data_IF_260061355171
#
_entry.id   IF_260061355171
#
_cell.length_a   1.000
_cell.length_b   1.000
_cell.length_c   1.000
_cell.angle_alpha   90.00
_cell.angle_beta   90.00
_cell.angle_gamma   90.00
#
_symmetry.space_group_name_H-M   'P 1'
#
loop_
_entity.id
_entity.type
_entity.pdbx_description
1 polymer ?
#
# COMPACT_ATOMS: atom_id res chain seq x y z
N UNK A 1 -4.64 26.62 10.46
CA UNK A 1 -4.65 27.52 11.67
C UNK A 1 -3.79 28.30 12.18
N UNK A 2 -2.75 27.92 12.22
CA UNK A 2 -1.96 29.07 12.51
C UNK A 2 -2.01 31.03 11.76
N UNK A 3 -2.59 30.51 10.36
CA UNK A 3 -2.74 31.70 9.76
C UNK A 3 -3.95 32.27 10.59
N UNK A 4 -4.97 31.65 10.64
CA UNK A 4 -6.30 32.07 11.05
C UNK A 4 -6.40 32.66 12.07
N UNK A 5 -5.03 31.94 13.12
CA UNK A 5 -5.43 32.56 14.47
C UNK A 5 -4.51 33.89 14.83
N UNK A 6 -3.38 34.04 13.66
CA UNK A 6 -2.58 34.96 13.84
C UNK A 6 -3.63 36.15 13.21
N UNK A 7 -4.40 36.02 12.15
CA UNK A 7 -4.96 37.55 11.14
C UNK A 7 -6.55 37.89 12.50
N UNK A 8 -6.87 36.70 12.79
CA UNK A 8 -7.83 37.18 13.94
C UNK A 8 -7.43 37.81 15.29
N UNK A 9 -6.43 37.41 15.24
CA UNK A 9 -5.32 38.45 16.51
C UNK A 9 -5.02 39.73 16.69
N UNK A 10 -4.43 39.79 15.42
CA UNK A 10 -3.88 41.24 14.87
C UNK A 10 -5.02 42.36 14.45
N UNK A 11 -6.54 41.59 14.11
CA UNK A 11 -7.27 43.03 13.99
C UNK A 11 -8.01 43.26 14.73
N UNK A 12 -7.79 45.23 14.77
CA UNK A 12 -8.26 46.09 16.01
C UNK A 12 -9.57 45.60 15.90
N UNK A 13 -10.19 45.49 15.62
CA UNK A 13 -12.01 45.57 15.73
C UNK A 13 -12.72 46.94 15.66
N UNK A 14 -11.75 48.21 15.95
CA UNK A 14 -12.41 49.46 16.08
C UNK A 14 -13.50 50.22 15.08
N UNK A 15 -13.45 49.78 13.79
CA UNK A 15 -14.48 49.42 12.99
C UNK A 15 -15.57 49.05 12.96
N UNK A 16 -16.01 48.18 13.64
CA UNK A 16 -16.99 47.47 14.53
C UNK A 16 -17.94 48.30 15.75
N UNK A 17 -17.07 49.54 16.85
CA UNK A 17 -17.36 50.48 17.21
C UNK A 17 -17.89 51.63 16.99
N UNK A 18 -17.57 52.10 15.21
CA UNK A 18 -18.11 53.20 14.92
C UNK A 18 -19.12 53.98 14.68
N UNK A 19 -20.42 52.62 14.46
CA UNK A 19 -21.12 53.16 14.00
C UNK A 19 -22.52 52.96 15.32
N UNK A 20 -23.67 53.98 15.23
CA UNK A 20 -24.67 53.98 16.32
C UNK A 20 -25.16 52.39 16.22
N UNK A 21 -26.04 51.88 15.47
CA UNK A 21 -26.60 51.07 15.00
C UNK A 21 -26.15 49.62 15.03
N UNK A 22 -26.88 48.99 15.62
CA UNK A 22 -26.51 47.62 15.99
C UNK A 22 -26.04 46.05 15.23
N UNK A 23 -27.23 46.38 13.93
CA UNK A 23 -26.86 45.76 12.51
C UNK A 23 -26.06 46.22 12.13
N UNK A 24 -25.47 47.43 12.28
CA UNK A 24 -24.39 48.22 11.39
C UNK A 24 -23.23 47.50 12.19
N UNK A 25 -23.18 47.41 13.48
CA UNK A 25 -21.66 46.69 13.83
C UNK A 25 -21.89 45.23 13.99
N UNK A 26 -22.92 44.15 13.85
CA UNK A 26 -22.90 43.61 13.58
C UNK A 26 -22.43 43.02 12.31
N UNK A 27 -22.45 43.35 11.20
CA UNK A 27 -22.70 43.31 10.12
C UNK A 27 -20.88 43.49 9.71
N UNK A 28 -20.51 44.64 10.40
CA UNK A 28 -19.16 45.21 10.19
C UNK A 28 -18.04 43.46 10.79
N UNK A 29 -18.97 43.65 11.93
CA UNK A 29 -17.89 42.41 12.46
C UNK A 29 -17.80 40.91 12.05
N UNK A 30 -19.09 40.38 11.17
CA UNK A 30 -19.49 39.21 10.93
C UNK A 30 -18.67 39.28 9.36
N UNK A 31 -18.60 40.28 8.40
CA UNK A 31 -18.14 40.83 7.28
C UNK A 31 -16.20 40.70 7.32
N UNK A 32 -15.78 41.20 8.60
CA UNK A 32 -14.56 41.10 9.31
C UNK A 32 -14.11 39.37 9.41
N UNK A 33 -14.73 39.38 10.22
CA UNK A 33 -14.79 38.09 10.49
C UNK A 33 -14.35 36.62 9.80
N UNK A 34 -15.31 36.82 8.02
CA UNK A 34 -15.43 35.96 7.52
C UNK A 34 -14.24 36.05 6.17
N UNK A 35 -14.02 37.41 6.05
CA UNK A 35 -12.60 37.61 5.07
C UNK A 35 -11.74 36.52 6.02
N UNK A 36 -11.52 36.98 7.24
CA UNK A 36 -10.46 36.39 7.20
C UNK A 36 -10.20 34.90 7.38
N UNK A 37 -11.68 34.64 7.67
CA UNK A 37 -11.79 33.07 7.48
C UNK A 37 -11.82 32.50 6.44
N UNK A 38 -12.52 32.98 5.10
CA UNK A 38 -12.41 32.63 3.57
C UNK A 38 -10.36 32.87 3.49
N UNK A 39 -10.11 33.94 3.56
CA UNK A 39 -8.71 33.97 3.30
C UNK A 39 -7.46 32.76 3.94
N UNK A 40 -7.93 32.15 4.97
CA UNK A 40 -7.28 31.79 5.97
C UNK A 40 -7.71 29.89 5.12
N UNK A 41 -8.76 29.73 4.75
CA UNK A 41 -9.37 27.95 4.70
C UNK A 41 -9.75 28.30 3.12
N UNK A 42 -9.57 28.56 1.91
CA UNK A 42 -9.37 28.58 0.91
C UNK A 42 -9.92 27.48 0.38
N UNK A 43 -11.51 27.50 -0.62
CA UNK A 43 -11.63 26.11 -1.26
C UNK A 43 -10.98 25.62 -1.97
N UNK A 44 -10.13 24.14 -1.70
CA UNK A 44 -9.07 23.53 -2.92
C UNK A 44 -9.94 22.87 -3.95
N UNK A 45 -10.31 22.85 -4.90
CA UNK A 45 -10.64 21.86 -5.92
C UNK A 45 -9.19 20.72 -6.03
N UNK A 46 -9.79 19.57 -5.11
CA UNK A 46 -9.02 18.77 -4.95
C UNK A 46 -9.78 17.86 -6.36
N UNK A 47 -8.63 17.22 -7.51
CA UNK A 47 -8.95 16.43 -7.67
C UNK A 47 -8.69 15.13 -7.23
N UNK A 48 -9.50 14.24 -7.45
CA UNK A 48 -9.65 12.97 -6.73
C UNK A 48 -9.33 11.87 -8.38
N UNK A 49 -7.99 11.82 -8.21
CA UNK A 49 -7.37 10.97 -9.08
C UNK A 49 -7.56 9.59 -8.87
N UNK A 50 -7.85 8.78 -8.83
CA UNK A 50 -8.29 7.68 -8.53
C UNK A 50 -7.29 6.82 -9.05
N UNK A 51 -5.95 7.14 -8.41
CA UNK A 51 -4.82 6.72 -9.03
C UNK A 51 -4.68 5.61 -8.67
N UNK A 52 -5.28 4.46 -8.90
CA UNK A 52 -5.12 2.85 -8.01
C UNK A 52 -6.54 2.25 -7.86
N UNK A 53 -7.40 2.36 -8.89
CA UNK A 53 -8.88 1.60 -9.24
C UNK A 53 -8.28 0.42 -9.13
N UNK A 54 -8.45 -0.30 -7.55
CA UNK A 54 -7.89 -1.55 -7.93
C UNK A 54 -8.66 -2.59 -8.70
N UNK A 55 -8.30 -3.20 -9.61
CA UNK A 55 -8.91 -3.83 -10.71
C UNK A 55 -10.29 -5.19 -10.15
N UNK A 56 -9.91 -5.29 -9.30
CA UNK A 56 -10.77 -6.83 -8.32
C UNK A 56 -11.59 -5.98 -7.96
N UNK A 57 -11.74 -4.64 -7.61
CA UNK A 57 -12.81 -4.01 -6.82
C UNK A 57 -14.37 -4.09 -7.51
N UNK A 58 -15.03 -5.33 -8.21
CA UNK A 58 -16.16 -5.24 -8.32
C UNK A 58 -17.61 -3.77 -7.84
N UNK A 59 -18.24 -3.70 -8.33
CA UNK A 59 -19.75 -2.92 -8.26
C UNK A 59 -20.00 -3.96 -6.57
N UNK A 60 -20.27 -5.30 -7.26
CA UNK A 60 -20.64 -6.17 -6.25
C UNK A 60 -19.97 -5.99 -4.65
N UNK A 61 -18.71 -6.13 -4.51
CA UNK A 61 -18.41 -6.34 -3.98
C UNK A 61 -18.41 -4.66 -3.01
N UNK A 62 -18.26 -3.39 -3.21
CA UNK A 62 -18.64 -2.51 -3.04
C UNK A 62 -20.04 -2.61 -2.36
N UNK A 63 -20.90 -2.74 -3.18
CA UNK A 63 -22.16 -2.85 -2.31
C UNK A 63 -22.39 -4.59 -1.22
N UNK A 64 -21.51 -5.25 -1.44
CA UNK A 64 -21.26 -5.99 -0.02
C UNK A 64 -20.67 -5.85 0.84
N UNK A 65 -19.52 -4.69 0.85
CA UNK A 65 -18.93 -3.76 2.12
C UNK A 65 -19.66 -2.77 2.34
N UNK A 66 -20.73 -2.33 1.38
CA UNK A 66 -21.54 -1.02 2.10
C UNK A 66 -22.41 -1.99 3.37
N UNK A 67 -22.95 -3.23 2.73
CA UNK A 67 -23.94 -4.29 3.73
C UNK A 67 -23.03 -4.46 4.90
N UNK A 68 -22.35 -4.75 4.79
CA UNK A 68 -21.22 -5.30 5.88
C UNK A 68 -21.10 -4.30 6.93
N UNK A 69 -20.84 -2.59 6.56
CA UNK A 69 -21.11 -1.71 7.35
C UNK A 69 -22.21 -1.59 7.94
N UNK A 70 -23.71 -1.41 7.51
CA UNK A 70 -24.66 -1.76 7.72
C UNK A 70 -25.08 -2.50 8.93
N UNK A 71 -24.78 -3.66 8.79
CA UNK A 71 -25.00 -4.95 9.75
C UNK A 71 -24.12 -4.70 10.69
N UNK A 72 -22.69 -4.77 10.40
CA UNK A 72 -21.82 -3.82 11.75
C UNK A 72 -22.80 -3.20 12.32
N UNK A 73 -22.97 -1.56 12.11
CA UNK A 73 -23.65 -0.99 13.00
C UNK A 73 -25.12 -1.65 13.53
N UNK A 74 -26.07 -1.99 13.55
CA UNK A 74 -26.99 -2.62 13.73
C UNK A 74 -26.55 -3.69 14.84
N UNK A 75 -25.22 -4.87 14.47
CA UNK A 75 -25.04 -5.58 15.48
C UNK A 75 -24.24 -5.34 16.26
N UNK A 76 -23.68 -3.98 16.46
CA UNK A 76 -22.79 -3.22 17.70
C UNK A 76 -23.61 -3.01 18.53
N UNK A 77 -24.73 -2.01 18.16
CA UNK A 77 -25.78 -1.98 19.02
C UNK A 77 -27.18 -2.55 19.41
N UNK A 78 -27.12 -3.66 18.95
CA UNK A 78 -28.02 -5.20 19.58
C UNK A 78 -27.36 -5.71 20.42
N UNK A 79 -28.09 -6.27 21.23
CA UNK A 79 -27.49 -7.32 22.12
C UNK A 79 -28.18 -8.82 21.61
N UNK A 80 -28.43 -8.79 20.47
CA UNK A 80 -28.74 -10.04 19.64
C UNK A 80 -28.06 -10.99 19.28
N UNK A 81 -27.91 -12.18 19.82
CA UNK A 81 -26.83 -13.30 19.65
C UNK A 81 -26.61 -13.50 18.00
N UNK A 82 -28.12 -13.90 17.38
CA UNK A 82 -28.39 -14.36 16.18
C UNK A 82 -27.70 -13.19 15.27
N UNK A 83 -28.01 -11.66 15.29
CA UNK A 83 -27.26 -10.34 14.81
C UNK A 83 -26.46 -10.85 14.66
N UNK A 84 -25.44 -10.53 15.75
CA UNK A 84 -24.17 -10.86 15.79
C UNK A 84 -23.33 -12.30 15.31
N UNK A 85 -23.64 -13.10 15.19
CA UNK A 85 -23.13 -14.81 14.61
C UNK A 85 -23.56 -14.50 12.71
N UNK A 86 -24.71 -13.85 12.18
CA UNK A 86 -25.29 -13.46 10.96
C UNK A 86 -24.60 -12.15 10.36
N UNK A 87 -23.50 -11.31 11.30
CA UNK A 87 -23.03 -10.31 10.93
C UNK A 87 -20.97 -11.19 10.91
N UNK A 88 -21.19 -12.05 11.90
CA UNK A 88 -19.57 -12.81 11.78
C UNK A 88 -19.56 -13.71 10.48
N UNK A 89 -20.70 -14.27 10.07
CA UNK A 89 -20.90 -15.39 8.86
C UNK A 89 -21.03 -14.48 7.70
N UNK A 90 -21.18 -13.71 7.67
CA UNK A 90 -21.37 -12.28 6.69
C UNK A 90 -19.67 -11.77 6.17
N UNK A 91 -19.13 -11.67 7.52
CA UNK A 91 -17.78 -11.02 7.19
C UNK A 91 -16.79 -12.38 6.80
N UNK A 92 -16.91 -13.81 6.88
CA UNK A 92 -16.01 -14.87 6.54
C UNK A 92 -16.54 -14.63 5.15
N UNK A 93 -17.98 -15.05 4.62
CA UNK A 93 -18.28 -14.94 3.05
C UNK A 93 -17.82 -13.96 2.52
N UNK A 94 -17.63 -12.79 2.57
CA UNK A 94 -17.51 -11.32 2.32
C UNK A 94 -16.11 -11.33 1.84
N UNK A 95 -15.24 -12.37 2.63
CA UNK A 95 -13.66 -12.48 3.01
C UNK A 95 -13.00 -13.45 1.66
N UNK A 96 -14.05 -14.41 1.66
CA UNK A 96 -13.97 -15.60 0.46
C UNK A 96 -13.91 -14.77 -0.91
N UNK A 97 -14.95 -13.98 -0.92
CA UNK A 97 -15.60 -13.50 -1.97
C UNK A 97 -14.39 -12.18 -2.90
N UNK A 98 -13.97 -11.64 -1.71
CA UNK A 98 -12.91 -10.65 -2.03
C UNK A 98 -11.59 -11.21 -2.45
N UNK A 99 -11.22 -12.70 -1.65
CA UNK A 99 -9.96 -13.31 -2.17
C UNK A 99 -10.27 -14.17 -3.67
N UNK A 100 -11.30 -14.67 -3.85
CA UNK A 100 -11.62 -15.51 -5.10
C UNK A 100 -11.45 -14.13 -6.06
N UNK A 101 -11.71 -12.90 -6.00
CA UNK A 101 -11.85 -11.67 -6.98
C UNK A 101 -10.65 -11.36 -7.11
N UNK A 102 -9.87 -11.27 -6.46
CA UNK A 102 -8.59 -11.08 -6.40
C UNK A 102 -7.35 -11.73 -7.42
N UNK A 103 -7.40 -12.81 -6.94
CA UNK A 103 -7.27 -13.99 -7.80
C UNK A 103 -7.20 -14.48 -8.91
N UNK A 104 -8.93 -14.18 -9.46
CA UNK A 104 -9.39 -14.07 -10.77
C UNK A 104 -8.71 -13.05 -11.33
N UNK A 105 -8.77 -11.83 -10.81
CA UNK A 105 -7.43 -10.55 -11.20
C UNK A 105 -6.68 -11.07 -12.11
N UNK A 106 -5.52 -10.99 -10.57
CA UNK A 106 -4.37 -11.22 -10.91
C UNK A 106 -3.97 -12.25 -11.89
N UNK A 107 -4.30 -13.83 -11.96
CA UNK A 107 -4.54 -14.45 -13.02
C UNK A 107 -4.81 -13.99 -14.31
N UNK A 108 -5.71 -13.51 -14.34
CA UNK A 108 -5.81 -12.70 -15.63
C UNK A 108 -5.21 -12.30 -16.43
N UNK A 109 -4.51 -10.91 -15.41
CA UNK A 109 -3.58 -10.32 -15.69
C UNK A 109 -1.99 -10.52 -16.12
N UNK A 110 -1.93 -11.67 -15.30
CA UNK A 110 -0.40 -12.60 -15.42
C UNK A 110 -1.04 -13.26 -17.04
N UNK A 111 -1.60 -13.95 -17.20
CA UNK A 111 -2.31 -14.71 -18.44
C UNK A 111 -1.77 -13.81 -19.75
N UNK A 112 -3.12 -12.47 -19.67
CA UNK A 112 -2.69 -11.37 -20.73
C UNK A 112 -1.08 -10.73 -20.85
N UNK A 113 -0.42 -10.99 -19.29
CA UNK A 113 0.92 -9.92 -19.82
C UNK A 113 1.57 -11.17 -21.00
N UNK A 114 2.44 -9.92 -22.09
CA UNK A 114 3.68 -10.49 -22.66
C UNK A 114 5.03 -10.48 -21.74
N UNK A 115 4.77 -9.85 -20.72
CA UNK A 115 6.25 -10.61 -19.67
C UNK A 115 5.87 -10.81 -18.47
N UNK A 116 5.14 -12.39 -18.17
CA UNK A 116 5.04 -13.00 -16.91
C UNK A 116 5.36 -12.45 -15.44
N UNK A 117 6.52 -13.19 -15.75
CA UNK A 117 7.45 -12.56 -14.81
C UNK A 117 7.29 -11.10 -13.78
N UNK A 118 7.82 -10.34 -15.00
CA UNK A 118 7.82 -8.69 -13.95
C UNK A 118 6.07 -8.92 -13.77
N UNK A 119 5.02 -8.71 -14.52
CA UNK A 119 3.78 -8.69 -13.66
C UNK A 119 3.58 -9.36 -12.74
N UNK A 120 4.04 -10.50 -12.19
CA UNK A 120 3.70 -11.02 -11.06
C UNK A 120 4.72 -10.21 -10.32
N UNK A 121 6.00 -9.72 -10.06
CA UNK A 121 6.84 -9.21 -9.49
C UNK A 121 6.50 -7.95 -8.77
N UNK A 122 5.62 -6.91 -10.16
CA UNK A 122 4.46 -5.96 -10.02
C UNK A 122 3.76 -6.29 -9.17
N UNK A 123 2.47 -7.25 -9.41
CA UNK A 123 1.45 -7.85 -8.35
C UNK A 123 2.14 -7.56 -7.21
N UNK A 124 3.00 -8.40 -6.65
CA UNK A 124 3.41 -9.15 -5.63
C UNK A 124 4.31 -7.11 -4.77
N UNK A 125 4.78 -6.36 -5.56
CA UNK A 125 5.19 -5.07 -4.85
C UNK A 125 4.23 -4.12 -4.37
N UNK A 126 2.93 -4.44 -5.63
CA UNK A 126 2.09 -3.52 -5.22
C UNK A 126 1.08 -4.28 -3.33
N UNK A 127 1.24 -5.25 -3.67
CA UNK A 127 0.39 -5.87 -2.34
C UNK A 127 1.28 -5.89 -1.21
N UNK A 128 2.44 -5.97 -1.52
CA UNK A 128 3.61 -5.61 -0.19
C UNK A 128 3.52 -4.66 0.54
N UNK A 129 2.93 -3.05 -0.11
CA UNK A 129 3.16 -2.16 0.12
C UNK A 129 4.05 -1.50 0.35
N UNK A 130 5.35 -2.51 -0.05
CA UNK A 130 6.54 -1.68 -0.10
C UNK A 130 6.69 -0.83 -0.99
N UNK A 131 7.01 0.58 -0.28
CA UNK A 131 7.50 1.29 -1.31
C UNK A 131 8.83 1.56 -1.53
N UNK A 132 9.34 1.26 -3.02
CA UNK A 132 10.74 1.46 -3.72
C UNK A 132 11.30 2.37 -2.89
N UNK A 133 11.96 1.91 -2.21
CA UNK A 133 13.19 2.98 -1.68
C UNK A 133 14.42 2.66 -2.76
N UNK A 134 14.92 3.55 -4.19
CA UNK A 134 15.70 3.24 -4.58
C UNK A 134 16.92 3.77 -4.14
N UNK A 135 17.54 2.69 -3.09
CA UNK A 135 18.72 3.18 -2.01
C UNK A 135 19.76 2.27 -2.85
N UNK A 136 20.67 3.24 -3.23
CA UNK A 136 21.59 2.17 -4.25
C UNK A 136 22.73 1.25 -2.76
N UNK A 137 23.20 0.23 -3.03
CA UNK A 137 24.08 -0.22 -2.39
C UNK A 137 25.23 0.73 -1.95
N UNK A 138 25.87 1.07 -0.85
CA UNK A 138 26.38 2.88 -1.06
C UNK A 138 27.69 1.75 -0.18
N UNK A 139 27.98 0.16 -0.25
CA UNK A 139 29.21 -0.46 0.18
C UNK A 139 29.06 -1.90 0.83
N UNK A 140 29.84 -2.71 -0.24
CA UNK A 140 29.67 -3.87 0.36
C UNK A 140 31.28 -4.62 0.74
N UNK A 141 31.11 -5.47 2.07
CA UNK A 141 32.12 -6.26 2.24
C UNK A 141 32.84 -7.02 1.42
N UNK A 142 33.68 -7.15 1.02
CA UNK A 142 34.18 -8.48 0.18
C UNK A 142 35.37 -8.63 0.82
N UNK A 143 35.90 -10.32 1.27
CA UNK A 143 36.74 -10.41 2.04
C UNK A 143 37.49 -9.57 3.23
N UNK A 144 36.65 -9.10 3.69
CA UNK A 144 37.25 -8.12 4.89
C UNK A 144 37.59 -6.66 4.65
N UNK A 145 37.31 -6.12 3.24
CA UNK A 145 37.88 -5.11 2.91
C UNK A 145 36.39 -4.37 2.07
N UNK A 146 35.88 -3.14 2.58
CA UNK A 146 34.63 -2.60 2.43
C UNK A 146 35.44 -2.09 1.13
N UNK A 147 34.31 -1.95 -0.23
CA UNK A 147 34.70 -1.44 -1.68
C UNK A 147 33.20 -0.69 -1.45
N UNK A 148 33.48 0.24 -2.20
CA UNK A 148 32.20 1.57 -2.60
C UNK A 148 32.26 1.01 -4.22
N UNK A 149 32.95 0.77 -4.99
CA UNK A 149 32.60 1.04 -6.42
C UNK A 149 32.11 -0.51 -7.03
N UNK A 150 30.89 -0.09 -7.82
CA UNK A 150 29.73 -0.60 -8.38
C UNK A 150 30.03 -1.89 -9.03
N UNK A 151 31.22 -1.19 -9.91
CA UNK A 151 31.93 -2.84 -10.84
C UNK A 151 32.43 -3.73 -9.76
N UNK A 152 33.29 -3.38 -8.88
CA UNK A 152 34.23 -4.39 -7.73
C UNK A 152 32.58 -5.41 -7.13
N UNK A 153 31.67 -4.30 -6.89
CA UNK A 153 30.44 -5.22 -6.32
C UNK A 153 29.66 -5.95 -7.10
N UNK A 154 29.40 -5.42 -8.28
CA UNK A 154 29.19 -6.45 -9.40
C UNK A 154 29.65 -7.88 -9.52
N UNK A 155 30.75 -7.68 -9.54
CA UNK A 155 31.89 -8.90 -10.04
C UNK A 155 31.94 -9.76 -9.06
N UNK A 156 31.55 -9.00 -7.44
CA UNK A 156 31.90 -10.08 -6.79
C UNK A 156 30.43 -10.66 -6.30
N UNK A 157 29.10 -10.23 -6.40
CA UNK A 157 28.23 -10.93 -6.81
C UNK A 157 28.26 -11.71 -7.79
N UNK A 158 28.78 -11.61 -9.03
CA UNK A 158 28.71 -12.19 -10.19
C UNK A 158 29.32 -13.48 -9.46
N UNK A 159 30.79 -13.50 -9.55
CA UNK A 159 31.84 -14.66 -8.66
C UNK A 159 30.65 -15.35 -7.86
N UNK A 160 30.64 -14.31 -6.69
CA UNK A 160 29.51 -15.57 -5.94
C UNK A 160 29.06 -16.49 -6.26
N UNK A 161 27.26 -16.62 -6.81
CA UNK A 161 26.45 -16.75 -7.78
C UNK A 161 26.78 -17.62 -8.62
N UNK A 162 27.86 -17.49 -9.75
CA UNK A 162 28.56 -18.99 -10.60
C UNK A 162 28.89 -19.88 -9.28
N UNK A 163 29.51 -19.69 -8.00
CA UNK A 163 30.90 -20.60 -7.72
C UNK A 163 29.32 -21.12 -7.20
N UNK A 164 28.50 -20.79 -6.68
CA UNK A 164 26.98 -21.99 -5.80
C UNK A 164 27.01 -22.43 -7.29
N UNK A 165 26.27 -22.25 -8.50
CA UNK A 165 26.24 -22.84 -9.31
C UNK A 165 26.73 -24.33 -9.43
N UNK A 166 28.46 -23.59 -10.29
CA UNK A 166 29.19 -24.90 -9.95
C UNK A 166 29.03 -26.16 -9.25
N UNK A 167 29.48 -25.44 -7.59
CA UNK A 167 29.25 -26.71 -6.91
C UNK A 167 27.78 -27.43 -6.78
N UNK A 168 26.68 -26.74 -7.08
CA UNK A 168 25.84 -27.21 -7.49
C UNK A 168 25.50 -28.77 -8.20
N UNK A 169 26.33 -27.78 -9.26
CA UNK A 169 26.19 -28.83 -10.65
C UNK A 169 27.18 -30.23 -10.26
N UNK A 170 28.40 -29.80 -9.05
CA UNK A 170 29.47 -30.70 -9.07
C UNK A 170 29.21 -32.07 -8.37
N UNK A 171 28.23 -31.27 -6.93
CA UNK A 171 27.79 -32.67 -6.14
C UNK A 171 26.26 -33.27 -6.38
N UNK A 172 25.86 -33.12 -7.92
CA UNK A 172 24.67 -33.35 -8.36
C UNK A 172 25.58 -34.63 -9.54
N UNK A 173 26.39 -34.20 -9.95
CA UNK A 173 27.26 -35.29 -10.84
C UNK A 173 28.00 -36.47 -9.98
N UNK A 174 28.25 -36.02 -8.88
CA UNK A 174 29.37 -37.33 -7.62
C UNK A 174 28.22 -37.78 -7.40
N UNK A 175 27.23 -37.72 -7.61
CA UNK A 175 25.50 -38.43 -6.58
C UNK A 175 25.63 -39.19 -7.42
N UNK A 176 25.45 -38.91 -8.58
CA UNK A 176 25.49 -40.25 -9.64
C UNK A 176 26.59 -40.96 -10.11
N UNK A 177 27.73 -40.54 -10.34
CA UNK A 177 28.29 -41.94 -10.19
C UNK A 177 28.68 -42.80 -9.32
N UNK A 178 28.60 -42.32 -7.69
CA UNK A 178 28.32 -43.32 -6.78
C UNK A 178 27.12 -44.34 -6.97
N UNK A 179 26.11 -43.76 -7.39
CA UNK A 179 24.98 -44.78 -7.08
C UNK A 179 25.27 -45.97 -8.59
N UNK A 180 25.86 -45.16 -10.00
CA UNK A 180 26.30 -46.54 -10.73
C UNK A 180 27.39 -47.68 -10.34
N UNK A 181 28.33 -47.40 -9.72
CA UNK A 181 29.10 -48.33 -8.65
C UNK A 181 29.03 -48.71 -7.72
N UNK A 182 27.41 -48.62 -7.01
CA UNK A 182 26.86 -49.62 -5.74
C UNK A 182 26.09 -50.57 -6.83
N UNK A 183 25.86 -50.39 -7.63
CA UNK A 183 24.69 -51.57 -8.84
C UNK A 183 25.47 -52.88 -9.70
N UNK A 184 26.97 -52.12 -9.13
CA UNK A 184 27.66 -53.66 -10.00
C UNK A 184 28.34 -54.63 -9.17
N UNK A 185 28.17 -54.26 -7.49
CA UNK A 185 28.94 -54.93 -6.76
C UNK A 185 27.58 -56.04 -6.22
N UNK A 186 26.40 -56.76 -6.71
CA UNK A 186 25.58 -57.28 -6.40
C UNK A 186 25.08 -58.64 -6.85
N UNK A 187 26.08 -58.76 -7.98
CA UNK A 187 26.18 -60.10 -8.63
C UNK A 187 27.20 -61.09 -8.81
N UNK A 188 27.55 -61.84 -8.03
CA UNK A 188 28.19 -63.44 -7.40
C UNK A 188 27.60 -63.86 -6.38
#
# INVERSE_FOLDING_TARGET
MADFVTKLSNESWDNVFDSNNIDSKFNCFLNTYLRIFYSSFPLKIVKNENKNKSTWITIGIKTSCKHKRQLYLASRDSNDPRLKSHYKMYCKILSKVIKEAKQNNYNSQILKSNNKIKTTWDIVKVESGKKSVNEDVQSLNIEGKSTNNPQAIASAFNEYFLSLAEKTYSNNNNNNNNNNNNNNNNNN
#
